data_IF_058862115951
#
_entry.id   IF_058862115951
#
_cell.length_a   1.000
_cell.length_b   1.000
_cell.length_c   1.000
_cell.angle_alpha   90.00
_cell.angle_beta   90.00
_cell.angle_gamma   90.00
#
_symmetry.space_group_name_H-M   'P 1'
#
loop_
_entity.id
_entity.type
_entity.pdbx_description
1 polymer ?
#
# COMPACT_ATOMS: atom_id res chain seq x y z
N UNK A 1 -34.55 0.21 6.64
CA UNK A 1 -33.55 0.99 6.16
C UNK A 1 -34.26 1.69 5.32
N UNK A 2 -33.80 3.28 5.84
CA UNK A 2 -33.97 4.58 5.21
C UNK A 2 -33.61 4.28 4.04
N UNK A 3 -34.97 4.98 2.61
CA UNK A 3 -34.33 4.85 1.35
C UNK A 3 -33.12 6.15 0.98
N UNK A 4 -32.50 5.66 0.14
CA UNK A 4 -31.22 7.23 0.14
C UNK A 4 -30.17 6.97 0.87
N UNK A 5 -30.07 5.84 1.59
CA UNK A 5 -28.69 5.93 2.95
C UNK A 5 -28.07 5.34 2.57
N UNK A 6 -26.40 6.04 2.59
CA UNK A 6 -25.48 6.09 1.37
C UNK A 6 -25.06 3.87 1.73
N UNK A 7 -24.60 3.06 0.63
CA UNK A 7 -24.26 1.91 1.05
C UNK A 7 -22.98 1.80 0.11
N UNK A 8 -22.25 1.12 0.58
CA UNK A 8 -20.78 0.37 0.21
C UNK A 8 -21.14 -1.04 -0.14
N UNK A 9 -21.01 -2.06 -0.90
CA UNK A 9 -21.31 -3.33 -1.24
C UNK A 9 -19.80 -4.13 -0.39
N UNK A 10 -19.50 -4.43 0.39
CA UNK A 10 -18.02 -5.07 1.03
C UNK A 10 -17.78 -6.27 0.62
N UNK A 11 -16.77 -6.58 0.45
CA UNK A 11 -16.11 -8.01 0.08
C UNK A 11 -15.05 -8.11 1.16
N UNK A 12 -14.87 -9.10 2.21
CA UNK A 12 -13.76 -9.62 3.09
C UNK A 12 -14.28 -11.60 2.57
N UNK A 13 -13.69 -11.78 1.53
CA UNK A 13 -13.93 -13.22 0.91
C UNK A 13 -12.48 -13.46 1.30
N UNK A 14 -11.94 -14.73 2.21
CA UNK A 14 -10.91 -15.52 1.44
C UNK A 14 -11.34 -17.34 1.65
N UNK A 15 -10.07 -17.81 1.28
CA UNK A 15 -10.24 -19.29 1.37
C UNK A 15 -9.49 -19.47 2.80
N UNK A 16 -9.48 -21.00 3.00
CA UNK A 16 -9.04 -21.43 4.42
C UNK A 16 -8.18 -22.82 3.74
N UNK A 17 -6.74 -22.96 4.12
CA UNK A 17 -5.96 -24.42 4.33
C UNK A 17 -6.73 -25.49 4.47
N UNK A 18 -7.27 -25.97 3.80
CA UNK A 18 -7.81 -27.30 4.01
C UNK A 18 -6.65 -28.40 5.22
N UNK A 19 -5.37 -28.09 5.17
CA UNK A 19 -4.65 -28.77 5.81
C UNK A 19 -4.38 -28.03 7.63
N UNK A 20 -4.68 -26.78 7.54
CA UNK A 20 -4.45 -26.11 9.04
C UNK A 20 -5.59 -25.89 9.83
N UNK A 21 -6.77 -25.42 8.85
CA UNK A 21 -8.14 -24.66 9.10
C UNK A 21 -7.43 -22.96 9.57
N UNK A 22 -6.31 -22.78 8.69
CA UNK A 22 -6.08 -21.27 8.98
C UNK A 22 -6.52 -20.55 7.71
N UNK A 23 -7.36 -19.42 8.05
CA UNK A 23 -7.79 -18.52 6.58
C UNK A 23 -6.50 -18.23 5.58
N UNK A 24 -6.47 -18.36 4.30
CA UNK A 24 -5.49 -17.55 3.49
C UNK A 24 -5.84 -16.65 2.59
N UNK A 25 -4.71 -15.55 2.33
CA UNK A 25 -4.91 -14.13 1.73
C UNK A 25 -4.08 -14.61 0.36
N UNK A 26 -4.22 -13.74 -0.42
CA UNK A 26 -3.02 -13.36 -1.38
C UNK A 26 -3.10 -14.64 -2.93
N UNK A 27 -4.39 -15.63 -2.75
CA UNK A 27 -4.79 -16.89 -3.41
C UNK A 27 -5.44 -15.87 -4.16
N UNK A 28 -5.33 -17.32 -5.69
CA UNK A 28 -5.90 -17.20 -6.71
C UNK A 28 -7.52 -17.08 -6.48
N UNK A 29 -7.87 -17.92 -5.84
CA UNK A 29 -9.26 -18.16 -5.74
C UNK A 29 -10.58 -16.55 -4.61
N UNK A 30 -9.49 -15.99 -3.93
CA UNK A 30 -10.12 -14.50 -3.45
C UNK A 30 -9.74 -13.73 -4.73
N UNK A 31 -8.79 -13.65 -5.46
CA UNK A 31 -8.84 -12.85 -6.07
C UNK A 31 -9.77 -12.82 -6.77
N UNK A 32 -10.70 -14.30 -7.75
CA UNK A 32 -11.36 -14.32 -8.25
C UNK A 32 -12.77 -14.37 -7.75
N UNK A 33 -13.19 -14.01 -6.58
CA UNK A 33 -14.29 -13.61 -5.65
C UNK A 33 -14.00 -12.17 -5.81
N UNK A 34 -12.95 -11.47 -5.85
CA UNK A 34 -12.98 -10.07 -6.20
C UNK A 34 -13.59 -9.77 -7.32
N UNK A 35 -13.06 -10.29 -8.40
CA UNK A 35 -13.48 -10.07 -9.93
C UNK A 35 -15.22 -10.15 -9.94
N UNK A 36 -15.49 -10.92 -9.23
CA UNK A 36 -17.54 -11.50 -9.19
C UNK A 36 -17.98 -10.42 -8.22
N UNK A 37 -17.27 -10.21 -7.16
CA UNK A 37 -18.09 -9.04 -6.49
C UNK A 37 -18.02 -7.49 -6.86
N UNK A 38 -17.01 -7.01 -7.77
CA UNK A 38 -16.98 -6.50 -8.14
C UNK A 38 -17.78 -5.67 -9.59
N UNK A 39 -18.69 -6.91 -10.39
CA UNK A 39 -19.11 -6.87 -11.14
C UNK A 39 -20.58 -6.99 -10.50
N UNK A 40 -20.65 -7.60 -9.51
CA UNK A 40 -22.14 -7.67 -8.92
C UNK A 40 -22.00 -6.18 -8.38
N UNK A 41 -21.78 -5.47 -7.94
CA UNK A 41 -21.65 -4.36 -7.60
C UNK A 41 -21.88 -3.50 -8.65
N UNK A 42 -21.10 -3.09 -9.73
CA UNK A 42 -21.38 -2.11 -10.87
C UNK A 42 -22.78 -2.45 -11.55
N UNK A 43 -23.46 -4.18 -11.45
CA UNK A 43 -24.72 -4.18 -11.73
C UNK A 43 -25.65 -3.65 -11.01
N UNK A 44 -25.47 -3.50 -9.47
CA UNK A 44 -26.31 -2.98 -8.26
C UNK A 44 -26.18 -1.50 -8.87
N UNK A 45 -25.34 -0.50 -9.09
CA UNK A 45 -25.24 0.39 -9.27
C UNK A 45 -24.33 1.40 -7.83
N UNK A 46 -23.82 0.29 -6.92
CA UNK A 46 -23.31 0.67 -5.63
C UNK A 46 -21.81 0.59 -5.92
N UNK A 47 -20.92 1.55 -4.96
CA UNK A 47 -19.33 1.36 -5.03
C UNK A 47 -18.84 -0.21 -3.96
N UNK A 48 -17.97 -0.70 -4.33
CA UNK A 48 -17.71 -1.81 -3.99
C UNK A 48 -16.43 -1.26 -2.85
N UNK A 49 -15.88 -2.04 -2.01
CA UNK A 49 -14.92 -2.35 -0.89
C UNK A 49 -14.51 -3.92 -1.05
N UNK A 50 -13.18 -3.70 -1.47
CA UNK A 50 -12.31 -5.54 -1.38
C UNK A 50 -11.29 -4.58 -0.18
N UNK A 51 -10.55 -5.85 0.05
CA UNK A 51 -8.90 -5.73 0.78
C UNK A 51 -8.08 -5.90 -0.26
N UNK A 52 -6.89 -5.56 0.81
CA UNK A 52 -5.63 -5.20 -0.07
C UNK A 52 -4.75 -5.74 0.03
N UNK A 53 -3.94 -5.34 0.93
CA UNK A 53 -2.82 -6.15 1.17
C UNK A 53 -2.39 -7.11 2.47
N UNK A 54 -3.36 -8.07 2.23
CA UNK A 54 -3.31 -9.14 3.40
C UNK A 54 -2.34 -10.09 2.58
N UNK A 55 -1.75 -11.16 3.49
CA UNK A 55 -0.89 -12.37 3.46
C UNK A 55 -0.89 -12.86 4.88
N UNK A 56 -1.05 -14.29 4.15
CA UNK A 56 -0.75 -15.22 5.54
C UNK A 56 0.55 -15.55 5.31
N UNK A 57 1.79 -15.02 4.93
CA UNK A 57 2.79 -15.14 5.68
C UNK A 57 3.15 -14.46 7.35
N UNK A 58 4.03 -15.10 7.58
CA UNK A 58 4.19 -14.51 9.64
C UNK A 58 5.14 -13.39 9.58
N UNK A 59 6.18 -13.16 8.62
CA UNK A 59 6.86 -12.02 7.88
C UNK A 59 6.93 -11.37 6.76
N UNK A 60 7.54 -10.01 6.64
CA UNK A 60 7.24 -9.06 5.93
C UNK A 60 8.34 -9.43 4.49
N UNK A 61 7.72 -10.64 4.44
CA UNK A 61 9.17 -11.51 3.26
C UNK A 61 8.64 -11.73 1.51
N UNK A 62 9.26 -12.39 1.31
CA UNK A 62 8.84 -12.96 -0.70
C UNK A 62 7.52 -12.83 -0.46
N UNK A 63 7.01 -13.97 0.10
CA UNK A 63 5.71 -14.39 0.47
C UNK A 63 4.73 -13.07 0.63
N UNK A 64 5.19 -12.23 1.53
CA UNK A 64 3.74 -11.28 1.89
C UNK A 64 4.48 -9.98 0.86
N UNK A 65 5.38 -9.92 0.34
CA UNK A 65 5.09 -8.89 -0.96
C UNK A 65 4.45 -9.78 -1.79
N UNK A 66 4.46 -10.75 -2.34
CA UNK A 66 3.72 -11.39 -3.77
C UNK A 66 2.34 -11.29 -3.35
N UNK A 67 1.48 -11.89 -2.20
CA UNK A 67 0.46 -12.02 -1.71
C UNK A 67 -0.33 -10.93 -1.60
N UNK A 68 0.17 -10.36 -1.23
CA UNK A 68 -0.04 -8.56 -1.08
C UNK A 68 -0.54 -7.97 -2.39
N UNK A 69 0.91 -7.76 -3.04
CA UNK A 69 0.47 -7.16 -4.62
C UNK A 69 -0.83 -7.72 -5.49
N UNK A 70 -0.89 -8.98 -5.34
CA UNK A 70 -1.50 -10.03 -6.07
C UNK A 70 -3.23 -9.55 -5.54
N UNK A 71 -3.03 -9.55 -4.18
CA UNK A 71 -4.14 -8.65 -3.41
C UNK A 71 -5.01 -7.57 -3.94
N UNK A 72 -3.66 -6.72 -3.95
CA UNK A 72 -3.97 -5.28 -4.25
C UNK A 72 -4.64 -4.92 -5.79
N UNK A 73 -3.81 -5.53 -6.70
CA UNK A 73 -3.76 -5.50 -8.27
C UNK A 73 -5.24 -6.13 -8.64
N UNK A 74 -5.38 -7.15 -7.56
CA UNK A 74 -6.92 -7.99 -8.05
C UNK A 74 -7.52 -6.85 -7.60
N UNK A 75 -7.99 -6.42 -6.48
CA UNK A 75 -8.84 -5.60 -5.89
C UNK A 75 -9.42 -4.37 -6.81
N UNK A 76 -7.75 -3.95 -7.97
CA UNK A 76 -8.03 -2.36 -8.11
C UNK A 76 -8.64 -3.11 -9.64
N UNK A 77 -8.51 -4.41 -10.39
CA UNK A 77 -8.90 -5.40 -11.59
C UNK A 77 -9.85 -5.33 -11.31
N UNK A 78 -10.95 -5.15 -10.38
CA UNK A 78 -12.11 -5.56 -10.15
C UNK A 78 -12.88 -4.03 -10.06
N UNK A 79 -11.84 -3.19 -10.14
CA UNK A 79 -12.84 -1.74 -10.05
C UNK A 79 -12.92 -1.00 -8.85
N UNK A 80 -12.14 -1.64 -7.21
CA UNK A 80 -12.80 -1.17 -6.57
C UNK A 80 -12.64 0.44 -6.17
N UNK A 81 -13.79 0.70 -5.38
CA UNK A 81 -13.72 2.14 -5.38
C UNK A 81 -12.96 2.43 -3.86
N UNK A 82 -12.54 1.25 -2.78
CA UNK A 82 -12.23 2.04 -1.66
C UNK A 82 -11.17 0.27 -1.16
N UNK A 83 -9.82 0.62 -0.92
CA UNK A 83 -9.51 -0.54 -0.69
C UNK A 83 -9.02 -0.58 0.50
N UNK A 84 -9.49 -1.37 1.51
CA UNK A 84 -9.16 -1.72 3.22
C UNK A 84 -7.79 -2.46 3.55
N UNK A 85 -6.99 -2.34 4.23
CA UNK A 85 -6.00 -3.18 5.14
C UNK A 85 -5.38 -3.43 4.00
N UNK A 86 -4.86 -1.91 3.23
CA UNK A 86 -4.00 -2.11 2.62
C UNK A 86 -2.54 -2.00 2.85
N UNK A 87 -1.90 -1.92 4.21
CA UNK A 87 -0.88 -1.86 4.88
C UNK A 87 -0.62 -2.61 6.07
N UNK A 88 0.36 -3.16 6.05
CA UNK A 88 0.99 -3.49 7.20
C UNK A 88 0.86 -5.05 7.90
N UNK A 89 -0.51 -5.89 6.98
CA UNK A 89 -1.14 -6.81 7.92
C UNK A 89 -0.10 -8.06 7.79
N UNK A 90 -0.06 -9.02 8.37
CA UNK A 90 0.64 -10.26 8.43
C UNK A 90 -0.51 -11.31 9.04
N UNK A 91 0.22 -12.75 8.81
CA UNK A 91 -0.73 -13.40 9.24
C UNK A 91 -1.85 -13.82 9.14
N UNK A 92 -2.66 -13.54 8.32
CA UNK A 92 -4.01 -13.88 7.88
C UNK A 92 -5.12 -12.28 8.71
N UNK A 93 -4.17 -11.26 8.88
CA UNK A 93 -4.64 -9.80 9.31
C UNK A 93 -4.25 -10.21 11.03
N UNK A 94 -4.30 -11.20 11.90
CA UNK A 94 -3.93 -11.25 12.66
C UNK A 94 -2.81 -10.25 13.74
N UNK A 95 -1.51 -10.02 12.73
CA UNK A 95 -0.60 -9.29 13.21
C UNK A 95 -0.61 -8.41 12.43
N UNK A 96 -0.12 -6.98 13.07
CA UNK A 96 0.25 -6.02 11.94
C UNK A 96 1.82 -5.87 12.63
N UNK A 97 2.87 -5.60 11.54
CA UNK A 97 4.30 -5.63 11.15
C UNK A 97 4.83 -4.08 10.88
N UNK A 98 5.58 -3.33 11.64
CA UNK A 98 5.84 -1.68 11.11
C UNK A 98 7.05 -2.05 9.92
N UNK A 99 7.57 -2.61 9.84
CA UNK A 99 8.08 -2.73 8.28
C UNK A 99 7.43 -3.21 7.49
N UNK A 100 6.28 -4.08 7.52
CA UNK A 100 5.74 -4.13 6.37
C UNK A 100 4.71 -2.85 6.33
N UNK A 101 4.23 -2.30 7.04
CA UNK A 101 3.51 -0.80 6.65
C UNK A 101 4.07 -0.35 6.02
N UNK A 102 5.32 0.44 6.03
CA UNK A 102 6.15 1.25 5.32
C UNK A 102 6.07 0.67 4.24
N UNK A 103 6.71 -0.47 3.82
CA UNK A 103 6.51 -1.24 2.57
C UNK A 103 5.42 -1.17 1.50
N UNK A 104 4.56 -1.50 2.70
CA UNK A 104 3.12 -1.52 1.32
C UNK A 104 2.79 -0.37 1.50
N UNK A 105 2.58 0.64 2.16
CA UNK A 105 2.99 2.08 1.84
C UNK A 105 3.66 2.27 0.32
N UNK A 106 4.80 2.77 0.32
CA UNK A 106 5.39 2.61 -0.34
C UNK A 106 4.88 1.97 -1.62
N UNK A 107 4.32 0.71 -1.79
CA UNK A 107 3.51 0.02 -2.77
C UNK A 107 2.72 0.56 -3.07
N UNK A 108 1.50 1.07 -2.09
CA UNK A 108 0.72 2.26 -2.35
C UNK A 108 1.22 3.42 -3.50
N UNK A 109 2.33 3.90 -3.53
CA UNK A 109 3.02 5.25 -3.74
C UNK A 109 2.73 4.80 -5.15
N UNK A 110 3.68 3.06 -6.07
CA UNK A 110 3.79 3.13 -6.79
C UNK A 110 2.55 2.71 -7.59
N UNK A 111 1.44 1.99 -6.79
CA UNK A 111 -0.38 1.86 -7.36
C UNK A 111 -0.49 3.07 -7.46
N UNK A 112 -0.62 4.37 -7.13
CA UNK A 112 -1.37 5.53 -7.29
C UNK A 112 -0.10 6.06 -8.64
N UNK A 113 0.84 6.03 -8.56
CA UNK A 113 1.58 6.43 -9.87
C UNK A 113 1.05 5.79 -11.37
N UNK A 114 0.79 4.28 -11.07
CA UNK A 114 0.36 3.67 -12.08
C UNK A 114 -1.28 3.88 -12.91
N UNK A 115 -1.98 3.91 -11.48
CA UNK A 115 -3.52 4.43 -11.55
C UNK A 115 -3.47 5.63 -12.35
N UNK A 116 -2.49 6.69 -12.60
CA UNK A 116 -2.64 8.22 -12.97
C UNK A 116 -2.79 8.19 -14.90
N UNK A 117 -2.18 6.73 -14.70
CA UNK A 117 -1.57 6.49 -16.25
C UNK A 117 -0.83 7.11 -17.15
N UNK A 118 -0.36 7.09 -18.43
CA UNK A 118 0.38 8.13 -19.31
C UNK A 118 0.20 9.30 -19.28
N UNK A 119 1.12 10.15 -19.65
CA UNK A 119 0.88 11.77 -19.97
C UNK A 119 0.91 11.46 -21.45
N UNK A 120 -0.06 12.69 -22.18
CA UNK A 120 -0.52 12.23 -23.19
C UNK A 120 -0.51 13.35 -23.52
N UNK A 121 0.72 14.40 -23.37
CA UNK A 121 1.03 15.84 -23.45
C UNK A 121 1.92 16.33 -24.52
N UNK A 122 2.46 17.42 -24.86
CA UNK A 122 3.55 17.86 -25.75
C UNK A 122 5.39 17.02 -24.74
N UNK A 123 5.25 17.45 -23.65
CA UNK A 123 6.09 17.17 -22.99
C UNK A 123 6.33 15.81 -22.95
N UNK A 124 5.57 14.57 -23.10
CA UNK A 124 5.42 13.27 -22.68
C UNK A 124 5.54 12.65 -24.53
N UNK A 125 5.45 13.45 -25.07
CA UNK A 125 5.25 12.65 -27.01
C UNK A 125 7.15 13.34 -27.70
N UNK A 126 8.08 14.60 -26.72
CA UNK A 126 9.15 14.22 -26.42
C UNK A 126 9.41 14.76 -27.82
N UNK A 127 8.64 15.65 -29.22
CA UNK A 127 8.92 15.41 -30.29
C UNK A 127 10.21 16.21 -30.80
N UNK A 128 10.42 16.88 -29.56
CA UNK A 128 11.54 18.07 -29.51
C UNK A 128 13.17 17.60 -29.37
N UNK A 129 13.22 16.56 -28.96
CA UNK A 129 13.81 15.67 -28.81
C UNK A 129 14.49 14.79 -29.32
N UNK A 130 13.58 13.91 -30.30
CA UNK A 130 13.82 13.54 -31.83
C UNK A 130 14.52 14.20 -32.91
N UNK A 131 13.97 15.30 -32.75
CA UNK A 131 14.47 16.12 -33.38
C UNK A 131 15.77 17.10 -33.31
N UNK A 132 16.04 16.77 -32.19
CA UNK A 132 17.65 17.75 -31.72
C UNK A 132 18.75 16.37 -31.75
N UNK A 133 18.34 15.23 -31.35
CA UNK A 133 18.98 13.93 -31.19
C UNK A 133 18.92 13.11 -32.48
N UNK A 134 19.79 13.21 -33.60
CA UNK A 134 19.91 12.44 -34.85
C UNK A 134 19.79 10.58 -34.43
N UNK A 135 19.25 10.24 -35.70
CA UNK A 135 19.87 8.80 -35.56
C UNK A 135 21.32 8.58 -35.29
N UNK A 136 21.12 7.20 -34.63
CA UNK A 136 22.75 6.36 -33.90
C UNK A 136 23.03 7.27 -32.48
N UNK A 137 22.34 8.36 -32.16
CA UNK A 137 22.64 8.59 -30.50
C UNK A 137 21.94 8.47 -29.86
N UNK A 138 22.01 8.87 -28.81
CA UNK A 138 21.35 8.95 -27.74
C UNK A 138 20.98 10.31 -26.55
N UNK A 139 19.93 9.81 -26.38
CA UNK A 139 18.82 11.15 -25.40
C UNK A 139 19.43 11.86 -24.19
N UNK A 140 20.76 11.20 -23.50
CA UNK A 140 21.49 11.32 -22.66
C UNK A 140 21.66 13.07 -22.04
N UNK A 141 22.02 13.29 -23.35
CA UNK A 141 22.01 14.79 -23.15
C UNK A 141 21.10 15.75 -24.05
N UNK A 142 20.30 15.61 -24.10
CA UNK A 142 19.26 16.28 -24.59
C UNK A 142 18.73 17.06 -24.05
N UNK A 143 18.05 18.66 -24.33
CA UNK A 143 17.32 19.20 -23.46
C UNK A 143 16.32 18.76 -22.97
N UNK A 144 15.52 17.58 -23.39
CA UNK A 144 14.51 17.58 -22.86
C UNK A 144 14.49 16.30 -21.63
N UNK A 145 15.46 15.28 -21.57
CA UNK A 145 16.12 15.15 -20.61
C UNK A 145 16.41 15.23 -19.87
N UNK A 146 17.42 16.44 -20.26
CA UNK A 146 17.53 17.59 -18.89
C UNK A 146 16.72 18.39 -17.88
N UNK A 147 15.80 18.46 -18.66
CA UNK A 147 13.89 18.89 -18.09
C UNK A 147 13.67 18.28 -17.19
N UNK A 148 13.49 16.70 -17.59
CA UNK A 148 12.45 15.66 -17.22
C UNK A 148 13.61 14.90 -16.14
N UNK A 149 14.64 14.09 -15.90
CA UNK A 149 15.06 13.33 -15.68
C UNK A 149 14.83 12.77 -14.17
N UNK A 150 15.15 14.18 -13.28
CA UNK A 150 14.56 14.17 -11.92
C UNK A 150 13.01 13.65 -11.33
N UNK A 151 12.20 13.69 -12.54
CA UNK A 151 10.82 13.42 -12.31
C UNK A 151 9.87 12.82 -13.37
N UNK A 152 10.27 12.14 -14.28
CA UNK A 152 9.83 11.10 -15.04
C UNK A 152 9.29 10.17 -14.66
N UNK A 153 10.66 9.58 -13.86
CA UNK A 153 10.21 8.25 -13.05
C UNK A 153 9.17 8.32 -11.35
N UNK A 154 8.37 7.14 -11.50
CA UNK A 154 8.99 7.28 -9.43
C UNK A 154 9.72 6.36 -9.20
N UNK A 155 10.07 7.67 -8.07
CA UNK A 155 11.31 6.89 -7.16
C UNK A 155 10.61 6.16 -5.85
N UNK A 156 10.62 4.86 -5.62
CA UNK A 156 10.61 4.20 -4.82
C UNK A 156 11.22 4.61 -3.39
N UNK A 157 10.68 4.80 -2.50
CA UNK A 157 11.80 4.63 -0.92
C UNK A 157 12.37 3.31 -0.64
N UNK A 158 11.86 2.87 -0.66
CA UNK A 158 12.13 1.28 -0.28
C UNK A 158 12.94 0.15 -0.83
N UNK A 159 12.66 0.82 -2.20
CA UNK A 159 12.61 0.15 -3.90
C UNK A 159 14.08 0.46 -4.30
N UNK A 160 15.12 -0.77 -4.55
CA UNK A 160 16.38 -0.08 -4.88
C UNK A 160 17.04 -0.92 -6.01
N UNK A 161 17.35 0.31 -6.90
CA UNK A 161 17.74 0.66 -8.29
C UNK A 161 18.98 1.27 -8.49
N UNK A 162 19.66 0.86 -7.73
CA UNK A 162 21.50 1.51 -7.53
C UNK A 162 21.77 -0.15 -8.51
N UNK A 163 23.38 0.33 -8.73
CA UNK A 163 24.34 -0.79 -9.34
C UNK A 163 24.29 -1.88 -8.07
N UNK A 164 25.24 -3.19 -8.28
CA UNK A 164 25.64 -3.31 -7.59
C UNK A 164 26.57 -3.33 -6.60
N UNK A 165 28.17 -2.20 -7.08
CA UNK A 165 28.84 -1.91 -6.62
C UNK A 165 28.03 -0.59 -5.74
N UNK A 166 27.49 0.08 -6.21
CA UNK A 166 27.04 1.14 -5.08
C UNK A 166 26.10 1.03 -3.90
N UNK A 167 24.97 -0.46 -4.19
CA UNK A 167 24.21 -0.71 -3.42
C UNK A 167 25.34 -1.33 -2.10
N UNK A 168 26.43 -2.16 -2.65
CA UNK A 168 27.71 -2.54 -1.65
C UNK A 168 28.44 -2.06 -1.12
N UNK A 169 28.96 -0.47 -1.47
CA UNK A 169 29.40 0.44 -0.74
C UNK A 169 28.26 1.14 0.18
N UNK A 170 26.95 1.28 0.10
CA UNK A 170 26.08 1.71 0.79
C UNK A 170 25.57 0.84 2.24
N UNK A 171 26.53 -0.48 2.00
CA UNK A 171 26.08 -1.15 3.02
C UNK A 171 25.27 -2.49 2.54
N UNK A 172 24.64 -2.92 1.79
CA UNK A 172 24.28 -3.96 1.89
C UNK A 172 22.69 -4.37 1.93
N UNK A 173 22.15 -3.20 2.28
CA UNK A 173 20.75 -3.60 2.98
C UNK A 173 19.32 -3.95 2.42
N UNK A 174 18.96 -4.89 2.58
CA UNK A 174 17.56 -5.35 2.35
C UNK A 174 16.54 -4.58 2.36
N UNK A 175 15.40 -4.48 1.72
CA UNK A 175 14.43 -3.51 1.98
C UNK A 175 13.85 -3.41 3.22
N UNK A 176 13.81 -4.71 4.10
CA UNK A 176 13.52 -4.77 5.23
C UNK A 176 13.79 -4.19 6.66
N UNK A 177 15.69 -4.30 6.32
CA UNK A 177 16.73 -3.55 7.21
C UNK A 177 16.32 -1.41 6.62
N UNK A 178 16.32 -1.45 5.79
CA UNK A 178 15.81 0.15 5.21
C UNK A 178 14.35 0.31 5.92
N UNK A 179 14.03 -0.06 5.92
CA UNK A 179 12.41 0.12 6.49
C UNK A 179 12.45 -0.18 7.88
N UNK A 180 12.61 -0.88 8.33
CA UNK A 180 13.33 -0.91 9.74
C UNK A 180 13.68 0.55 10.63
N UNK A 181 14.88 0.65 10.13
CA UNK A 181 15.39 2.26 10.01
C UNK A 181 14.48 3.46 9.90
N UNK A 182 14.27 3.54 8.81
CA UNK A 182 13.09 4.68 8.66
C UNK A 182 11.74 4.69 9.36
N UNK A 183 10.90 3.59 10.21
CA UNK A 183 9.91 3.58 10.69
C UNK A 183 10.39 3.95 12.34
N UNK A 184 11.46 3.57 12.55
CA UNK A 184 12.47 4.08 13.96
C UNK A 184 13.13 5.67 13.91
N UNK A 185 13.24 5.89 13.06
CA UNK A 185 13.53 7.55 12.77
C UNK A 185 12.06 8.30 12.43
N UNK A 186 10.87 7.61 12.35
CA UNK A 186 10.01 8.40 12.06
C UNK A 186 9.44 8.46 13.60
N UNK A 187 9.49 7.37 13.94
CA UNK A 187 8.50 7.28 15.69
C UNK A 187 9.64 7.99 16.45
N UNK A 188 10.95 7.86 16.24
CA UNK A 188 12.06 8.80 17.39
C UNK A 188 11.28 9.93 16.73
N UNK A 189 11.44 10.73 15.79
CA UNK A 189 10.95 12.41 15.69
C UNK A 189 9.36 12.84 15.67
N UNK A 190 8.74 11.77 16.20
CA UNK A 190 7.17 12.03 16.55
C UNK A 190 7.05 12.88 16.99
N UNK A 191 5.79 14.23 16.85
CA UNK A 191 5.34 15.14 17.84
C UNK A 191 4.35 15.00 18.02
N UNK A 192 3.41 14.56 18.79
CA UNK A 192 2.05 14.54 19.07
C UNK A 192 1.28 15.86 18.99
N UNK A 193 0.44 16.44 18.12
CA UNK A 193 -0.29 17.17 18.09
C UNK A 193 -0.70 17.94 19.47
N UNK A 194 -0.78 18.92 20.29
CA UNK A 194 -0.92 19.11 21.22
C UNK A 194 -2.65 19.00 21.37
N UNK A 195 -2.96 18.50 22.26
CA UNK A 195 -4.63 18.62 22.80
C UNK A 195 -4.92 20.14 23.58
N UNK A 196 -5.77 20.67 23.43
CA UNK A 196 -6.31 21.57 24.32
C UNK A 196 -5.90 21.10 25.89
N UNK A 197 -5.33 21.72 26.97
CA UNK A 197 -5.21 21.06 28.13
C UNK A 197 -6.76 20.63 29.10
N UNK A 198 -7.12 21.12 29.00
CA UNK A 198 -8.50 20.72 29.43
C UNK A 198 -9.14 19.62 29.06
N UNK A 199 -9.13 19.31 27.25
CA UNK A 199 -9.47 18.14 26.55
C UNK A 199 -9.07 17.20 27.11
N UNK A 200 -7.72 17.48 26.99
CA UNK A 200 -6.48 16.32 27.42
C UNK A 200 -6.51 15.54 28.93
N UNK A 201 -7.00 16.51 30.06
CA UNK A 201 -7.30 16.31 31.34
C UNK A 201 -8.75 14.99 31.43
N UNK A 202 -9.53 15.80 30.77
CA UNK A 202 -10.99 15.39 30.54
C UNK A 202 -10.85 13.75 29.67
N UNK A 203 -10.28 13.32 29.32
CA UNK A 203 -9.73 12.54 28.48
C UNK A 203 -9.20 11.14 29.12
N UNK A 204 -8.10 11.62 29.88
CA UNK A 204 -7.39 11.22 31.04
C UNK A 204 -8.28 10.54 31.81
N UNK A 205 -8.68 11.43 32.57
CA UNK A 205 -10.30 11.19 33.56
C UNK A 205 -11.40 9.79 33.29
N UNK A 206 -11.73 10.22 32.03
CA UNK A 206 -12.32 9.40 31.62
C UNK A 206 -12.22 8.25 31.34
N UNK A 207 -10.92 7.82 30.75
CA UNK A 207 -9.79 6.46 30.56
C UNK A 207 -9.74 5.63 31.87
N UNK A 208 -9.12 6.70 32.75
CA UNK A 208 -8.97 5.84 34.25
C UNK A 208 -10.23 5.69 34.72
N UNK A 209 -11.17 6.41 35.05
CA UNK A 209 -12.19 5.86 35.78
C UNK A 209 -12.71 4.58 34.92
N UNK A 210 -13.13 4.70 33.49
CA UNK A 210 -13.52 3.51 32.51
C UNK A 210 -13.01 2.67 32.96
N UNK A 211 -11.31 2.29 33.02
CA UNK A 211 -10.29 1.28 33.13
C UNK A 211 -10.77 0.69 34.66
N UNK A 212 -10.91 1.71 36.06
CA UNK A 212 -11.05 1.43 37.26
C UNK A 212 -12.39 0.85 37.44
N UNK A 213 -13.84 0.67 36.40
CA UNK A 213 -14.66 0.20 36.24
C UNK A 213 -14.93 -1.28 35.63
N UNK A 214 -14.12 -1.80 35.08
CA UNK A 214 -13.79 -2.94 34.14
C UNK A 214 -12.75 -3.71 34.54
N UNK A 215 -13.60 -4.82 34.91
CA UNK A 215 -13.11 -6.27 35.53
C UNK A 215 -11.84 -6.87 34.65
N UNK A 216 -10.73 -6.84 34.65
CA UNK A 216 -9.07 -7.15 34.47
C UNK A 216 -9.51 -8.62 34.17
N UNK A 217 -10.73 -8.85 32.76
CA UNK A 217 -10.32 -9.71 32.10
C UNK A 217 -9.75 -9.96 30.57
N UNK A 218 -8.93 -11.06 30.34
CA UNK A 218 -8.19 -11.81 28.90
C UNK A 218 -9.26 -12.41 28.76
N UNK A 219 -9.56 -12.17 27.20
CA UNK A 219 -10.51 -12.98 26.78
C UNK A 219 -9.36 -14.08 25.70
#
# INVERSE_FOLDING_TARGET
VRPGAPAIYGNFLTTMSLRSGAPTFGTPEAGLAYFAVGQLARRLGVPVRCGGSFTSSKLPDAQAAQESAASLYTAMMAGANFVLHAAGWLEGGLVMDYEKLVLDNDRLGMTHHLLRGMALDDNAFAMGGFHEVGPGSHFLGSAHTLANYETAYYEATFGDSASWEQWSEEGELDARQRANADWKARLANHESPPLPADVDEALTEFVERRKASMDDAWY
#
